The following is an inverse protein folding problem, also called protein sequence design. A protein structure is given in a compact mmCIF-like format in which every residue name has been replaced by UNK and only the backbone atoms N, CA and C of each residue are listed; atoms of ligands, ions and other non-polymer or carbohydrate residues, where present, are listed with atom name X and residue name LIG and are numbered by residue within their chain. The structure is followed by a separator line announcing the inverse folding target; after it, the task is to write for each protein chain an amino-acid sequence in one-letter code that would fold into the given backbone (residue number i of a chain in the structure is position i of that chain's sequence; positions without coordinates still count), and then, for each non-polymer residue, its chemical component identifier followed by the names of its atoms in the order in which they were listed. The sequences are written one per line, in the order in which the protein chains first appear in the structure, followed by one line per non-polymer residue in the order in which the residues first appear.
data_IF_403236587162
#
_entry.id   IF_403236587162
#
_cell.length_a   1.000
_cell.length_b   1.000
_cell.length_c   1.000
_cell.angle_alpha   90.00
_cell.angle_beta   90.00
_cell.angle_gamma   90.00
#
_symmetry.space_group_name_H-M   'P 1'
#
loop_
_entity.id
_entity.type
_entity.pdbx_description
1 polymer ?
#
# COMPACT_ATOMS: atom_id res chain seq x y z
N UNK A 1 8.77 -16.14 -50.77
CA UNK A 1 8.60 -17.05 -48.80
C UNK A 1 7.37 -16.58 -48.40
N UNK A 2 6.06 -17.46 -48.28
CA UNK A 2 5.13 -17.07 -47.21
C UNK A 2 5.52 -17.10 -46.00
N UNK A 3 5.19 -16.13 -45.13
CA UNK A 3 5.39 -15.60 -44.06
C UNK A 3 4.15 -16.19 -43.49
N UNK A 4 4.41 -17.42 -42.81
CA UNK A 4 3.48 -18.05 -41.81
C UNK A 4 3.33 -16.77 -40.77
N UNK A 5 1.82 -16.29 -40.35
CA UNK A 5 2.07 -15.92 -39.25
C UNK A 5 2.07 -16.97 -37.53
N UNK A 6 2.88 -16.30 -37.30
CA UNK A 6 3.69 -17.41 -35.86
C UNK A 6 2.95 -17.03 -34.89
N UNK A 7 1.73 -17.45 -34.45
CA UNK A 7 1.41 -16.90 -33.11
C UNK A 7 2.43 -16.92 -31.88
N UNK A 8 2.96 -16.07 -31.79
CA UNK A 8 3.61 -15.74 -30.70
C UNK A 8 3.31 -15.42 -29.11
N UNK A 9 3.63 -16.45 -28.53
CA UNK A 9 2.88 -15.93 -26.69
C UNK A 9 3.51 -14.68 -26.11
N UNK A 10 2.43 -14.28 -25.51
CA UNK A 10 2.76 -12.86 -24.81
C UNK A 10 4.01 -12.74 -23.98
N UNK A 11 4.48 -14.76 -23.35
CA UNK A 11 5.71 -14.70 -22.83
C UNK A 11 7.05 -14.42 -23.70
N UNK A 12 6.48 -14.89 -24.66
CA UNK A 12 7.62 -14.95 -25.64
C UNK A 12 8.76 -13.66 -26.33
N UNK A 13 7.49 -13.06 -26.50
CA UNK A 13 8.27 -11.51 -27.03
C UNK A 13 9.00 -10.98 -25.71
N UNK A 14 8.76 -11.11 -24.61
CA UNK A 14 9.90 -10.55 -23.89
C UNK A 14 11.20 -11.07 -24.02
N UNK A 15 11.70 -12.61 -24.72
CA UNK A 15 12.96 -13.05 -25.01
C UNK A 15 13.08 -12.72 -26.41
N UNK A 16 12.74 -11.93 -27.48
CA UNK A 16 12.54 -11.81 -28.53
C UNK A 16 12.11 -12.74 -29.72
N UNK A 17 10.77 -13.72 -28.79
CA UNK A 17 10.26 -14.44 -30.05
C UNK A 17 10.86 -15.58 -30.24
N UNK A 18 12.01 -15.91 -29.09
CA UNK A 18 12.63 -17.30 -28.85
C UNK A 18 11.42 -18.21 -28.13
N UNK A 19 11.35 -19.28 -27.92
CA UNK A 19 10.73 -20.67 -27.50
C UNK A 19 11.67 -21.72 -26.98
N UNK A 20 11.80 -21.51 -25.61
CA UNK A 20 12.72 -22.11 -24.49
C UNK A 20 13.68 -21.31 -24.04
N UNK A 21 14.23 -21.91 -23.05
CA UNK A 21 15.19 -21.24 -21.97
C UNK A 21 16.27 -21.82 -22.21
N UNK A 22 17.72 -21.24 -22.30
CA UNK A 22 18.91 -21.57 -22.40
C UNK A 22 19.15 -22.04 -20.89
N UNK A 23 20.02 -22.62 -20.17
CA UNK A 23 20.64 -22.28 -19.00
C UNK A 23 21.37 -21.10 -18.95
N UNK A 24 21.59 -20.58 -17.88
CA UNK A 24 22.85 -19.18 -17.73
C UNK A 24 24.10 -19.69 -17.66
N UNK A 25 24.62 -18.74 -18.78
CA UNK A 25 25.63 -19.22 -19.14
C UNK A 25 26.68 -18.31 -17.77
N UNK A 26 27.45 -19.67 -17.54
CA UNK A 26 28.15 -19.69 -16.46
C UNK A 26 29.42 -18.94 -16.47
N UNK A 27 29.56 -17.22 -15.53
CA UNK A 27 30.59 -16.42 -15.95
C UNK A 27 32.02 -17.56 -15.18
N UNK A 28 33.26 -17.04 -15.95
CA UNK A 28 34.36 -17.47 -15.56
C UNK A 28 35.30 -17.23 -14.40
N UNK A 29 34.45 -15.90 -14.32
CA UNK A 29 35.25 -15.27 -12.56
C UNK A 29 34.17 -15.25 -11.97
N UNK A 30 34.09 -15.87 -10.69
CA UNK A 30 32.90 -16.07 -10.32
C UNK A 30 32.98 -14.98 -8.85
N UNK A 31 33.86 -15.53 -8.03
CA UNK A 31 33.78 -14.69 -6.39
C UNK A 31 34.54 -13.21 -6.84
N UNK A 32 36.00 -13.33 -7.33
CA UNK A 32 36.68 -11.62 -7.11
C UNK A 32 36.92 -11.40 -8.57
N UNK A 33 36.53 -10.23 -8.60
CA UNK A 33 36.22 -9.10 -9.76
C UNK A 33 38.03 -9.12 -10.34
N UNK A 34 37.94 -8.95 -11.19
CA UNK A 34 39.59 -8.89 -11.89
C UNK A 34 40.09 -7.03 -12.05
N UNK A 35 39.13 -6.52 -12.13
CA UNK A 35 39.37 -5.10 -12.29
C UNK A 35 38.69 -4.25 -11.80
N UNK A 36 39.26 -2.99 -11.31
CA UNK A 36 38.51 -2.42 -10.26
C UNK A 36 37.41 -1.60 -10.52
N UNK A 37 36.40 -1.65 -9.64
CA UNK A 37 35.27 -0.47 -10.07
C UNK A 37 36.05 0.51 -10.82
N UNK A 38 34.94 1.39 -11.46
CA UNK A 38 34.67 2.64 -12.30
C UNK A 38 34.93 3.76 -11.07
N UNK A 39 35.24 4.77 -11.16
CA UNK A 39 35.43 5.99 -10.47
C UNK A 39 33.82 6.14 -9.58
N UNK A 40 33.57 6.62 -10.90
CA UNK A 40 31.26 7.01 -11.13
C UNK A 40 30.86 5.54 -10.72
N UNK A 41 31.00 4.63 -10.32
CA UNK A 41 30.16 3.43 -10.08
C UNK A 41 30.55 3.33 -8.10
N UNK A 42 31.70 3.76 -8.01
CA UNK A 42 32.60 3.91 -6.76
C UNK A 42 31.43 4.92 -5.82
N UNK A 43 31.47 5.82 -6.80
CA UNK A 43 31.27 7.44 -6.16
C UNK A 43 29.72 6.95 -5.52
N UNK A 44 28.86 6.52 -6.77
CA UNK A 44 27.72 6.23 -6.70
C UNK A 44 27.59 5.04 -5.59
N UNK A 45 28.12 4.16 -5.07
CA UNK A 45 28.29 3.03 -4.43
C UNK A 45 28.40 3.84 -2.58
N UNK A 46 29.19 5.07 -2.61
CA UNK A 46 29.76 5.90 -1.57
C UNK A 46 28.22 6.38 -1.03
N UNK A 47 28.04 7.11 -2.02
CA UNK A 47 26.17 7.75 -1.75
C UNK A 47 25.16 6.88 -0.92
N UNK A 48 25.41 5.59 -1.49
CA UNK A 48 24.56 5.27 -0.57
C UNK A 48 24.83 4.77 0.67
N UNK A 49 24.05 4.70 1.73
CA UNK A 49 24.49 4.82 3.39
C UNK A 49 24.16 3.36 3.15
N UNK A 50 25.06 2.32 3.15
CA UNK A 50 25.45 0.81 3.69
C UNK A 50 25.46 0.12 5.09
N UNK A 51 25.37 -0.35 5.73
CA UNK A 51 25.62 -0.64 7.12
C UNK A 51 25.27 -0.55 8.09
N UNK A 52 25.31 -0.30 8.96
CA UNK A 52 24.38 -0.12 10.83
C UNK A 52 24.90 1.90 10.80
N UNK A 53 23.56 2.43 11.41
CA UNK A 53 23.50 3.70 11.83
C UNK A 53 24.43 4.24 12.75
N UNK A 54 25.28 5.39 12.85
CA UNK A 54 25.82 5.86 13.69
C UNK A 54 25.36 5.84 15.31
N UNK A 55 26.49 5.71 15.97
CA UNK A 55 25.40 5.24 17.57
C UNK A 55 24.79 3.97 17.91
N UNK A 56 24.30 2.87 16.38
CA UNK A 56 24.15 1.76 16.62
C UNK A 56 24.78 0.69 17.13
N UNK A 57 24.66 -0.02 18.06
CA UNK A 57 25.58 -1.03 18.40
C UNK A 57 25.80 -2.47 17.42
N UNK A 58 26.80 -2.22 16.64
CA UNK A 58 26.89 -3.58 15.81
C UNK A 58 26.91 -4.96 16.31
N UNK A 59 26.05 -5.89 15.99
CA UNK A 59 25.32 -7.15 16.99
C UNK A 59 26.47 -8.16 17.29
N UNK A 60 27.29 -8.62 18.18
CA UNK A 60 28.80 -9.80 18.78
C UNK A 60 27.51 -10.93 18.50
N UNK A 61 28.23 -11.82 17.82
CA UNK A 61 28.35 -13.37 17.52
C UNK A 61 29.40 -13.82 17.76
N UNK A 62 29.41 -15.60 18.78
CA UNK A 62 30.83 -15.65 19.14
C UNK A 62 31.19 -16.52 17.90
N UNK A 63 32.54 -15.97 17.56
CA UNK A 63 33.20 -17.01 16.09
C UNK A 63 32.75 -16.23 15.33
N UNK A 64 32.11 -14.98 15.07
CA UNK A 64 31.56 -14.68 13.79
C UNK A 64 31.99 -12.76 13.97
N UNK A 65 32.92 -11.86 13.50
CA UNK A 65 33.08 -10.74 12.95
C UNK A 65 32.13 -9.86 12.32
N UNK A 66 31.06 -9.54 12.57
CA UNK A 66 30.32 -8.66 12.06
C UNK A 66 30.80 -7.20 12.02
N UNK A 67 31.37 -6.87 10.47
CA UNK A 67 31.50 -5.60 10.30
C UNK A 67 30.73 -4.85 10.70
N UNK A 68 30.80 -2.99 10.40
CA UNK A 68 29.72 -2.09 10.68
C UNK A 68 29.63 -1.79 9.27
N UNK A 69 30.03 -1.87 8.01
CA UNK A 69 30.14 -2.14 6.50
C UNK A 69 29.87 -2.92 6.20
N UNK A 70 29.95 -3.24 4.84
CA UNK A 70 30.36 -4.64 4.36
C UNK A 70 31.38 -5.04 3.63
N UNK A 71 32.05 -6.13 3.39
CA UNK A 71 33.45 -5.88 3.21
C UNK A 71 33.18 -5.63 1.40
N UNK A 72 34.40 -5.06 1.11
CA UNK A 72 34.41 -4.68 -0.86
C UNK A 72 35.08 -6.13 -0.99
N UNK A 73 34.66 -6.67 -2.48
CA UNK A 73 35.54 -7.94 -2.87
C UNK A 73 36.88 -7.55 -2.75
N UNK A 74 37.72 -8.38 -2.88
CA UNK A 74 39.35 -8.21 -3.14
C UNK A 74 39.33 -8.44 -4.52
N UNK A 75 40.36 -8.05 -5.42
CA UNK A 75 40.27 -7.12 -7.04
C UNK A 75 41.47 -8.07 -7.11
N UNK A 76 41.20 -8.98 -7.75
CA UNK A 76 42.17 -10.30 -8.05
C UNK A 76 42.76 -9.85 -9.72
N UNK A 77 43.82 -9.58 -10.25
CA UNK A 77 44.51 -9.63 -11.49
C UNK A 77 44.42 -10.75 -12.05
N UNK A 78 44.09 -11.17 -13.25
CA UNK A 78 44.53 -12.44 -14.01
C UNK A 78 45.77 -12.97 -13.81
N UNK A 79 46.69 -12.07 -13.76
CA UNK A 79 48.25 -12.76 -14.05
C UNK A 79 48.21 -13.06 -12.58
N UNK A 80 48.15 -12.66 -11.22
CA UNK A 80 48.31 -13.13 -10.30
C UNK A 80 47.04 -14.46 -9.83
N UNK A 81 46.15 -14.44 -10.02
CA UNK A 81 45.66 -15.65 -10.45
C UNK A 81 46.11 -16.58 -11.15
N UNK A 82 46.11 -16.35 -12.51
CA UNK A 82 47.34 -17.72 -13.28
C UNK A 82 48.59 -18.55 -12.12
N UNK A 83 49.53 -17.30 -11.61
CA UNK A 83 50.51 -17.43 -11.09
C UNK A 83 50.11 -18.46 -9.86
N UNK A 84 49.04 -17.86 -9.59
CA UNK A 84 48.39 -19.28 -8.01
C UNK A 84 48.01 -20.73 -8.50
N UNK A 85 47.08 -20.76 -9.62
CA UNK A 85 47.23 -22.18 -10.28
C UNK A 85 47.69 -22.72 -10.91
N UNK A 86 49.35 -22.12 -11.49
CA UNK A 86 50.52 -22.77 -12.35
C UNK A 86 51.10 -23.03 -11.03
N UNK A 87 51.46 -22.41 -9.68
CA UNK A 87 51.93 -22.96 -8.75
C UNK A 87 51.75 -23.88 -8.17
N UNK A 88 50.21 -24.45 -8.06
CA UNK A 88 49.56 -25.71 -7.79
C UNK A 88 49.52 -26.35 -8.11
N UNK A 89 49.32 -26.44 -10.17
CA UNK A 89 49.09 -27.49 -10.90
C UNK A 89 50.30 -27.68 -12.15
N UNK A 90 51.55 -26.90 -11.71
CA UNK A 90 52.44 -26.99 -13.19
C UNK A 90 52.71 -28.40 -13.18
N UNK A 91 53.07 -28.81 -14.60
CA UNK A 91 52.80 -30.24 -15.14
C UNK A 91 54.81 -30.43 -14.64
N UNK A 92 54.85 -31.73 -14.39
CA UNK A 92 56.52 -32.29 -14.04
C UNK A 92 57.41 -31.50 -15.02
N UNK A 93 58.48 -30.78 -14.61
CA UNK A 93 59.31 -31.00 -15.07
C UNK A 93 60.43 -31.74 -16.23
N UNK A 94 60.24 -32.83 -15.93
CA UNK A 94 60.96 -33.90 -17.08
C UNK A 94 60.12 -35.12 -17.34
N UNK A 95 59.22 -34.78 -18.43
CA UNK A 95 58.52 -35.37 -19.34
C UNK A 95 58.76 -36.59 -19.51
N UNK A 96 60.05 -36.96 -20.04
CA UNK A 96 60.82 -38.16 -20.47
C UNK A 96 61.05 -39.28 -19.22
N UNK A 97 60.83 -39.01 -18.26
CA UNK A 97 61.56 -39.78 -16.89
C UNK A 97 60.10 -40.71 -16.89
N UNK A 98 59.07 -40.26 -16.94
CA UNK A 98 58.09 -40.46 -17.04
C UNK A 98 57.05 -41.71 -17.15
N UNK A 99 56.41 -42.75 -16.35
CA UNK A 99 55.63 -43.68 -17.38
C UNK A 99 54.65 -43.37 -18.70
N UNK A 100 54.93 -44.06 -20.15
CA UNK A 100 53.49 -43.65 -20.53
C UNK A 100 52.58 -43.27 -20.58
N UNK A 101 51.92 -43.95 -19.25
CA UNK A 101 50.55 -43.55 -18.63
C UNK A 101 50.69 -42.45 -18.18
N UNK A 102 51.78 -41.64 -17.59
CA UNK A 102 51.78 -40.51 -16.56
C UNK A 102 52.33 -39.57 -17.66
N UNK A 103 53.20 -39.39 -18.64
CA UNK A 103 53.20 -38.93 -19.30
C UNK A 103 51.92 -38.48 -19.84
N UNK A 104 50.97 -39.18 -20.43
CA UNK A 104 49.81 -38.93 -21.27
C UNK A 104 48.96 -38.06 -20.43
N UNK A 105 48.98 -38.25 -19.05
CA UNK A 105 48.34 -37.33 -17.88
C UNK A 105 48.79 -35.87 -17.77
N UNK A 106 50.71 -35.89 -17.39
CA UNK A 106 51.05 -34.56 -18.08
C UNK A 106 50.65 -34.08 -19.14
N UNK A 107 50.66 -34.68 -20.19
CA UNK A 107 50.30 -33.79 -21.70
C UNK A 107 48.58 -33.07 -21.04
N UNK A 108 47.33 -33.90 -21.20
CA UNK A 108 46.22 -33.46 -20.46
C UNK A 108 46.19 -32.47 -19.35
N UNK A 109 47.46 -32.85 -18.66
CA UNK A 109 47.09 -31.46 -17.95
C UNK A 109 47.52 -30.07 -18.50
N UNK A 110 48.81 -30.34 -19.01
CA UNK A 110 49.13 -29.25 -19.72
C UNK A 110 48.39 -28.88 -20.98
N UNK A 111 47.80 -29.55 -21.53
CA UNK A 111 46.46 -29.22 -22.66
C UNK A 111 45.21 -28.45 -21.94
N UNK A 112 45.05 -29.08 -20.37
CA UNK A 112 43.69 -28.60 -19.89
C UNK A 112 44.56 -27.00 -19.39
N UNK A 113 45.97 -26.90 -19.08
CA UNK A 113 46.53 -25.14 -18.47
C UNK A 113 46.40 -24.20 -19.80
N UNK A 114 46.93 -24.78 -20.88
CA UNK A 114 47.06 -23.68 -21.99
C UNK A 114 45.49 -23.39 -21.88
N UNK A 115 44.53 -24.01 -21.94
CA UNK A 115 42.93 -23.81 -22.61
C UNK A 115 42.57 -22.83 -21.39
N UNK A 116 43.23 -23.26 -20.21
CA UNK A 116 42.33 -21.95 -18.75
C UNK A 116 42.90 -20.84 -19.10
N UNK A 117 44.26 -20.90 -19.12
CA UNK A 117 45.18 -19.41 -19.66
C UNK A 117 44.42 -18.65 -20.60
N UNK A 118 44.28 -19.53 -21.67
CA UNK A 118 43.75 -18.60 -22.86
C UNK A 118 42.07 -18.18 -22.52
N UNK A 119 41.14 -19.01 -22.04
CA UNK A 119 40.18 -18.64 -21.32
C UNK A 119 39.93 -17.59 -20.67
N UNK A 120 40.99 -17.28 -19.68
CA UNK A 120 41.20 -16.14 -18.81
C UNK A 120 41.55 -15.16 -19.38
N UNK A 121 42.40 -15.25 -20.20
CA UNK A 121 42.87 -13.91 -21.32
C UNK A 121 42.16 -13.47 -22.16
N UNK A 122 41.50 -14.36 -22.78
CA UNK A 122 40.27 -13.78 -23.57
C UNK A 122 39.04 -13.09 -22.63
N UNK A 123 38.91 -13.33 -21.61
CA UNK A 123 37.78 -13.29 -21.23
C UNK A 123 37.79 -11.86 -20.31
N UNK A 124 39.32 -11.63 -19.72
CA UNK A 124 39.55 -10.43 -19.54
C UNK A 124 39.72 -9.14 -20.67
N UNK A 125 40.36 -9.02 -21.92
CA UNK A 125 40.10 -8.38 -22.70
C UNK A 125 38.59 -8.29 -23.27
N UNK A 126 37.83 -9.32 -22.96
CA UNK A 126 36.45 -9.04 -23.27
C UNK A 126 36.09 -8.12 -22.08
N UNK A 127 35.79 -8.48 -21.09
CA UNK A 127 36.10 -7.26 -19.76
C UNK A 127 36.25 -5.96 -20.01
N UNK A 128 37.45 -5.62 -20.25
CA UNK A 128 37.98 -4.27 -20.63
C UNK A 128 37.41 -3.63 -21.52
N UNK A 129 37.01 -4.22 -22.89
CA UNK A 129 36.25 -3.41 -23.89
C UNK A 129 35.04 -3.67 -23.39
N UNK A 130 34.27 -4.24 -22.64
CA UNK A 130 33.10 -4.21 -22.12
C UNK A 130 32.84 -2.87 -21.36
N UNK A 131 33.67 -2.63 -20.42
CA UNK A 131 34.08 -1.09 -19.60
C UNK A 131 34.36 -0.22 -19.89
N UNK A 132 35.22 -0.16 -21.54
CA UNK A 132 35.47 0.94 -22.40
C UNK A 132 33.58 1.17 -23.22
N UNK A 133 33.11 0.49 -23.58
CA UNK A 133 32.28 0.89 -24.49
C UNK A 133 30.91 1.31 -22.32
N UNK A 134 30.78 0.62 -22.35
CA UNK A 134 30.32 1.49 -20.61
C UNK A 134 30.88 3.01 -20.58
N UNK A 135 31.76 3.10 -20.80
CA UNK A 135 33.10 4.56 -20.36
C UNK A 135 31.91 5.26 -21.31
N UNK A 136 32.26 4.96 -22.70
CA UNK A 136 31.51 5.89 -23.59
C UNK A 136 30.43 6.36 -23.61
N UNK A 137 29.86 5.12 -23.49
CA UNK A 137 27.48 5.58 -23.40
C UNK A 137 27.88 6.53 -22.06
N UNK A 138 28.30 6.35 -21.12
CA UNK A 138 28.13 7.31 -20.09
C UNK A 138 28.08 8.68 -20.31
N UNK A 139 29.51 9.03 -21.00
CA UNK A 139 30.09 10.23 -21.77
C UNK A 139 29.00 10.89 -23.07
N UNK A 140 28.98 9.63 -24.00
CA UNK A 140 27.99 9.90 -24.75
C UNK A 140 26.50 10.77 -23.84
N UNK A 141 25.81 9.81 -23.28
CA UNK A 141 24.68 10.52 -22.49
C UNK A 141 24.83 11.70 -21.62
N UNK A 142 26.39 11.61 -20.90
CA UNK A 142 26.26 13.04 -20.38
C UNK A 142 26.29 14.53 -21.42
N UNK A 143 27.04 14.24 -22.72
CA UNK A 143 26.91 15.18 -23.58
C UNK A 143 25.54 15.42 -23.76
N UNK A 144 24.46 14.39 -24.17
CA UNK A 144 22.87 14.77 -24.47
C UNK A 144 22.54 14.85 -23.27
N UNK A 145 22.90 14.92 -22.24
CA UNK A 145 22.01 15.78 -21.16
C UNK A 145 22.28 16.96 -21.00
N UNK A 146 23.88 17.67 -21.36
CA UNK A 146 24.27 18.88 -21.62
C UNK A 146 23.40 19.46 -23.03
N UNK A 147 23.12 18.64 -23.89
CA UNK A 147 22.62 19.22 -25.07
C UNK A 147 21.22 19.74 -24.83
N UNK A 148 20.30 18.69 -23.74
CA UNK A 148 18.96 19.01 -23.69
C UNK A 148 18.60 19.95 -22.66
N UNK A 149 19.76 21.21 -22.19
CA UNK A 149 19.20 22.08 -21.07
C UNK A 149 20.17 23.31 -22.39
N UNK A 150 19.59 22.78 -23.32
CA UNK A 150 19.15 23.76 -24.40
C UNK A 150 18.37 25.19 -23.82
N UNK A 151 19.85 26.24 -24.40
CA UNK A 151 19.34 27.73 -24.31
C UNK A 151 18.62 27.93 -25.37
N UNK A 152 17.20 28.27 -25.49
CA UNK A 152 16.33 28.17 -26.89
C UNK A 152 16.77 29.71 -27.71
N UNK A 153 17.42 29.40 -29.01
CA UNK A 153 17.98 30.53 -30.35
C UNK A 153 17.34 31.72 -29.84
N UNK A 154 17.68 32.49 -30.06
CA UNK A 154 16.75 34.49 -30.05
C UNK A 154 16.09 34.30 -31.07
N UNK A 155 16.28 33.80 -32.14
CA UNK A 155 15.46 33.60 -33.53
C UNK A 155 14.09 32.58 -32.50
N UNK A 156 14.37 31.50 -32.34
CA UNK A 156 13.01 31.18 -31.18
C UNK A 156 12.35 31.90 -30.58
N UNK A 157 12.62 31.98 -29.55
CA UNK A 157 12.44 32.95 -29.13
C UNK A 157 11.66 34.33 -28.98
N UNK A 158 11.65 34.85 -30.22
CA UNK A 158 11.23 36.35 -31.01
C UNK A 158 10.43 35.71 -32.44
N UNK A 159 10.58 34.81 -32.59
CA UNK A 159 9.58 33.86 -33.80
C UNK A 159 7.82 32.98 -32.89
N UNK A 160 8.22 32.34 -32.22
CA UNK A 160 7.42 31.64 -31.33
C UNK A 160 6.27 32.39 -30.38
N UNK A 161 4.76 32.03 -30.77
CA UNK A 161 4.00 33.09 -29.82
C UNK A 161 4.53 32.53 -28.62
N UNK A 162 4.40 33.54 -27.47
CA UNK A 162 5.18 33.42 -26.09
C UNK A 162 3.23 33.15 -25.52
N UNK A 163 3.49 32.01 -24.81
CA UNK A 163 2.29 31.44 -23.75
C UNK A 163 2.99 31.70 -22.16
N UNK A 164 4.09 32.60 -22.15
CA UNK A 164 5.27 32.60 -20.68
C UNK A 164 4.63 33.10 -19.52
N UNK A 165 3.18 34.03 -19.74
CA UNK A 165 2.69 34.32 -18.80
C UNK A 165 1.76 33.24 -17.88
N UNK A 166 1.08 32.41 -18.47
CA UNK A 166 0.43 30.81 -18.37
C UNK A 166 1.55 29.74 -17.53
N UNK A 167 2.59 29.99 -18.17
CA UNK A 167 3.82 28.95 -17.66
C UNK A 167 4.47 29.94 -16.62
N UNK A 168 4.57 30.84 -16.27
CA UNK A 168 5.69 31.70 -15.55
C UNK A 168 4.74 31.62 -14.09
N UNK A 169 4.68 30.11 -13.48
CA UNK A 169 3.95 30.12 -11.66
C UNK A 169 3.87 28.81 -11.72
N UNK A 170 3.88 28.75 -9.72
CA UNK A 170 2.81 27.34 -9.90
C UNK A 170 2.10 26.95 -10.49
N UNK A 171 2.05 26.13 -11.35
CA UNK A 171 0.92 25.18 -11.87
C UNK A 171 -0.54 25.06 -10.45
N UNK A 172 0.21 25.28 -9.15
CA UNK A 172 -1.52 25.60 -8.45
C UNK A 172 -1.13 26.26 -7.31
N UNK A 173 -1.78 27.15 -7.56
CA UNK A 173 -2.43 27.96 -6.31
C UNK A 173 -2.21 27.33 -4.72
N UNK A 174 -1.03 27.56 -3.98
CA UNK A 174 -1.22 27.26 -2.49
C UNK A 174 -2.23 28.25 -1.78
N UNK A 175 -2.82 27.25 -1.10
CA UNK A 175 -3.67 27.76 -0.13
C UNK A 175 -3.12 29.17 0.67
N UNK A 176 -3.96 30.57 1.46
CA UNK A 176 -3.19 30.84 2.74
C UNK A 176 -3.38 30.55 3.84
N UNK A 177 -2.63 31.03 5.20
CA UNK A 177 -2.83 30.12 6.20
C UNK A 177 -4.30 30.27 6.54
N UNK A 178 -4.87 31.15 6.35
CA UNK A 178 -6.30 31.66 6.26
C UNK A 178 -7.31 30.88 6.05
N UNK A 179 -7.11 30.20 4.50
CA UNK A 179 -7.96 29.27 4.05
C UNK A 179 -8.12 28.20 4.78
N UNK A 180 -6.63 27.61 5.36
CA UNK A 180 -6.47 26.25 5.79
C UNK A 180 -6.68 26.78 6.71
N UNK A 181 -7.03 27.43 8.20
CA UNK A 181 -7.40 27.33 9.38
C UNK A 181 -9.02 27.48 8.72
N UNK A 182 -9.61 28.12 7.86
CA UNK A 182 -11.15 27.66 7.63
C UNK A 182 -11.25 26.23 7.34
N UNK A 183 -10.94 25.78 6.48
CA UNK A 183 -11.28 24.33 5.74
C UNK A 183 -10.79 23.21 7.05
N UNK A 184 -9.56 23.63 8.23
CA UNK A 184 -10.03 23.10 9.57
C UNK A 184 -10.92 23.10 10.06
N UNK A 185 -11.28 24.26 10.19
CA UNK A 185 -12.71 24.42 11.13
C UNK A 185 -13.20 23.45 10.69
N UNK A 186 -13.66 24.04 9.78
CA UNK A 186 -15.07 23.30 8.59
C UNK A 186 -14.74 21.64 9.19
N UNK A 187 -13.69 21.24 9.08
CA UNK A 187 -13.72 19.52 9.31
C UNK A 187 -13.67 18.92 10.34
N UNK A 188 -13.37 20.53 11.39
CA UNK A 188 -14.15 19.53 12.88
C UNK A 188 -15.40 19.74 12.98
N UNK A 189 -15.90 20.70 12.93
CA UNK A 189 -17.12 20.88 12.83
C UNK A 189 -17.87 19.47 11.98
N UNK A 190 -17.31 18.95 10.94
CA UNK A 190 -17.91 18.20 10.28
C UNK A 190 -17.84 16.80 10.95
N UNK A 191 -16.89 16.16 11.71
CA UNK A 191 -16.64 15.54 12.60
C UNK A 191 -17.83 16.00 13.67
N UNK A 192 -17.15 16.55 14.37
CA UNK A 192 -18.33 16.96 15.34
C UNK A 192 -19.69 16.98 15.33
N UNK A 193 -20.34 17.24 13.98
CA UNK A 193 -21.65 16.86 13.82
C UNK A 193 -22.11 15.38 13.91
N UNK A 194 -21.33 15.04 13.15
CA UNK A 194 -21.45 13.06 12.96
C UNK A 194 -21.17 12.56 14.11
N UNK A 195 -20.64 12.63 14.99
CA UNK A 195 -20.46 12.11 16.40
C UNK A 195 -21.72 12.75 17.30
N UNK A 196 -22.40 13.82 17.04
CA UNK A 196 -22.99 14.13 17.81
C UNK A 196 -24.38 13.09 17.11
N UNK A 197 -24.53 13.00 16.42
CA UNK A 197 -25.37 12.45 15.65
C UNK A 197 -25.40 11.43 16.06
N UNK A 198 -24.25 10.43 15.69
CA UNK A 198 -24.27 9.18 16.10
C UNK A 198 -24.78 9.03 17.81
N UNK A 199 -24.47 9.64 18.71
CA UNK A 199 -24.71 9.67 20.15
C UNK A 199 -26.08 9.82 20.36
N UNK A 200 -27.00 10.89 19.63
CA UNK A 200 -28.37 11.20 19.73
C UNK A 200 -29.06 10.23 19.23
N UNK A 201 -28.46 8.61 17.79
CA UNK A 201 -29.25 7.39 17.71
C UNK A 201 -28.81 6.56 19.10
N UNK A 202 -27.66 6.65 19.45
CA UNK A 202 -27.50 6.22 21.23
C UNK A 202 -28.65 6.02 22.11
N UNK A 203 -28.76 7.56 22.00
CA UNK A 203 -29.55 8.18 23.49
C UNK A 203 -31.26 7.89 22.80
N UNK A 204 -31.38 8.02 22.02
CA UNK A 204 -32.68 7.64 21.21
C UNK A 204 -33.06 6.10 21.75
N UNK A 205 -32.50 5.08 20.99
CA UNK A 205 -32.53 3.84 21.20
C UNK A 205 -32.13 3.35 22.86
N UNK A 206 -31.40 4.16 23.44
CA UNK A 206 -31.68 3.91 25.05
C UNK A 206 -32.85 4.43 25.30
N UNK A 207 -33.48 5.78 25.39
CA UNK A 207 -34.79 6.00 25.71
C UNK A 207 -36.46 4.65 25.38
N UNK A 208 -36.17 4.40 23.70
CA UNK A 208 -36.44 3.04 23.36
C UNK A 208 -36.78 2.19 24.33
N UNK A 209 -35.46 2.00 25.14
CA UNK A 209 -35.08 0.73 25.37
C UNK A 209 -35.64 0.84 27.32
N UNK A 210 -35.78 2.42 27.91
CA UNK A 210 -36.54 2.70 29.11
C UNK A 210 -38.03 2.29 28.83
N UNK A 211 -38.50 2.83 27.62
CA UNK A 211 -39.96 3.02 27.59
C UNK A 211 -40.70 1.64 26.99
N UNK A 212 -39.55 0.82 26.97
CA UNK A 212 -39.93 -0.76 26.36
C UNK A 212 -39.49 -1.40 27.75
N UNK A 213 -38.98 -1.40 28.78
CA UNK A 213 -38.60 -1.42 29.67
C UNK A 213 -39.85 -1.91 30.94
N UNK A 214 -40.84 -0.99 31.16
CA UNK A 214 -41.97 -1.20 31.44
C UNK A 214 -42.60 -2.64 31.35
N UNK A 215 -42.65 -3.63 29.90
CA UNK A 215 -42.84 -4.48 29.78
C UNK A 215 -41.51 -5.42 30.14
N UNK A 216 -40.47 -5.13 30.52
CA UNK A 216 -39.52 -6.41 31.21
C UNK A 216 -40.03 -6.70 32.49
N UNK A 217 -39.51 -8.00 32.67
CA UNK A 217 -40.38 -9.09 33.47
C UNK A 217 -38.77 -9.08 34.29
N UNK A 218 -39.05 -8.34 35.32
CA UNK A 218 -37.47 -8.47 36.24
C UNK A 218 -37.32 -8.75 37.63
N UNK A 219 -38.86 -9.55 38.15
CA UNK A 219 -39.38 -10.11 39.41
C UNK A 219 -39.60 -11.34 39.07
N UNK A 220 -39.42 -12.19 39.63
CA UNK A 220 -40.59 -13.94 39.75
C UNK A 220 -41.93 -13.53 39.66
N UNK A 221 -42.56 -12.55 40.84
CA UNK A 221 -43.85 -12.11 40.61
C UNK A 221 -44.43 -11.34 39.93
N UNK A 222 -43.78 -10.76 39.06
CA UNK A 222 -44.49 -10.11 37.36
C UNK A 222 -43.72 -11.73 36.07
N UNK A 223 -42.69 -12.42 36.50
CA UNK A 223 -43.06 -13.30 35.99
C UNK A 223 -44.36 -14.36 35.85
N UNK A 224 -44.57 -14.72 37.18
CA UNK A 224 -45.83 -15.75 37.27
C UNK A 224 -46.82 -15.05 36.86
N UNK A 225 -47.29 -13.61 36.87
CA UNK A 225 -48.22 -12.90 36.29
C UNK A 225 -48.31 -12.64 34.76
N UNK A 226 -47.08 -12.53 34.25
CA UNK A 226 -47.16 -12.66 32.97
C UNK A 226 -47.34 -13.82 32.26
N UNK A 227 -46.52 -15.19 32.86
CA UNK A 227 -46.92 -16.44 32.26
C UNK A 227 -48.69 -16.37 32.14
N UNK A 228 -49.16 -16.16 33.67
CA UNK A 228 -50.93 -16.33 33.37
C UNK A 228 -51.54 -15.49 32.37
N UNK A 229 -51.13 -14.22 32.22
CA UNK A 229 -51.34 -13.35 31.27
C UNK A 229 -51.33 -13.60 29.57
N UNK A 230 -50.16 -14.73 29.84
CA UNK A 230 -49.65 -15.07 28.18
C UNK A 230 -50.75 -16.13 27.67
N UNK A 231 -50.69 -17.20 28.99
CA UNK A 231 -51.57 -18.32 28.52
C UNK A 231 -53.10 -18.23 29.04
N UNK A 232 -53.75 -17.19 29.36
CA UNK A 232 -55.06 -17.15 29.73
C UNK A 232 -55.66 -15.93 28.62
N UNK A 233 -54.80 -15.36 28.15
CA UNK A 233 -55.27 -13.85 27.79
C UNK A 233 -55.16 -13.91 25.75
N UNK A 234 -53.55 -14.53 25.67
CA UNK A 234 -52.94 -14.11 24.88
C UNK A 234 -52.84 -15.11 24.14
N UNK A 235 -53.55 -16.74 24.16
CA UNK A 235 -53.74 -17.20 23.16
C UNK A 235 -54.62 -16.98 21.77
N UNK A 236 -55.92 -16.25 22.19
CA UNK A 236 -56.64 -15.67 21.38
C UNK A 236 -56.05 -15.06 20.48
N UNK A 237 -54.89 -14.46 20.95
CA UNK A 237 -54.19 -13.36 19.66
C UNK A 237 -53.83 -14.08 18.89
N UNK A 238 -52.82 -15.18 19.21
CA UNK A 238 -52.08 -16.04 18.58
C UNK A 238 -52.53 -16.70 17.37
N UNK A 239 -53.77 -17.52 17.84
CA UNK A 239 -54.83 -17.71 16.44
C UNK A 239 -54.96 -16.43 15.47
N UNK A 240 -55.41 -15.44 15.58
CA UNK A 240 -55.57 -14.00 14.94
C UNK A 240 -53.71 -13.87 14.23
N UNK A 241 -53.22 -13.71 14.62
CA UNK A 241 -51.68 -13.43 14.15
C UNK A 241 -51.45 -14.64 13.31
N UNK A 242 -51.91 -16.01 13.34
CA UNK A 242 -51.74 -16.94 12.12
C UNK A 242 -52.50 -16.49 11.01
N UNK A 243 -53.62 -16.48 11.72
CA UNK A 243 -54.25 -16.07 10.13
C UNK A 243 -53.92 -14.49 9.13
N UNK A 244 -53.28 -13.30 10.08
CA UNK A 244 -52.87 -12.63 9.45
C UNK A 244 -51.32 -12.80 8.90
N UNK A 245 -50.51 -13.92 8.99
CA UNK A 245 -49.40 -14.45 8.57
C UNK A 245 -49.62 -15.23 7.43
N UNK A 246 -50.62 -16.17 7.53
CA UNK A 246 -51.46 -16.91 6.27
C UNK A 246 -51.67 -15.96 5.31
N UNK A 247 -52.96 -14.75 5.65
CA UNK A 247 -53.09 -13.86 4.79
C UNK A 247 -52.27 -13.01 3.85
N UNK A 248 -51.37 -12.83 4.72
CA UNK A 248 -50.00 -12.33 4.63
C UNK A 248 -49.24 -12.77 3.39
N UNK A 249 -49.29 -14.29 3.59
CA UNK A 249 -48.41 -15.46 2.69
C UNK A 249 -49.24 -15.64 1.09
N UNK A 250 -50.83 -15.74 1.34
CA UNK A 250 -51.27 -15.69 0.27
C UNK A 250 -51.74 -14.55 -0.54
N UNK A 251 -51.23 -13.37 -0.08
CA UNK A 251 -51.42 -11.82 -0.54
C UNK A 251 -52.74 -10.74 -0.51
N UNK A 252 -53.46 -12.01 0.69
CA UNK A 252 -54.95 -10.42 0.69
C UNK A 252 -54.18 -9.48 1.42
N UNK A 253 -53.68 -8.71 0.80
CA UNK A 253 -53.41 -7.25 1.39
C UNK A 253 -55.09 -6.65 2.48
N UNK A 254 -54.55 -6.77 4.00
CA UNK A 254 -55.35 -5.62 4.62
C UNK A 254 -54.68 -4.45 4.57
N UNK A 255 -55.08 -3.76 3.93
CA UNK A 255 -54.19 -2.32 3.54
C UNK A 255 -54.96 -1.30 4.84
N UNK A 256 -56.04 -1.77 5.56
CA UNK A 256 -55.93 -0.68 6.58
C UNK A 256 -55.31 -1.31 8.17
N UNK A 257 -54.49 -2.53 8.70
CA UNK A 257 -53.80 -2.88 9.26
C UNK A 257 -52.28 -1.99 9.41
N UNK A 258 -51.45 -2.09 8.28
CA UNK A 258 -50.33 -1.40 7.80
C UNK A 258 -50.66 0.10 7.74
N UNK A 259 -51.81 0.59 7.38
CA UNK A 259 -51.84 2.34 7.51
C UNK A 259 -51.82 2.72 8.34
N UNK A 260 -52.24 1.87 9.84
CA UNK A 260 -52.37 2.44 10.88
C UNK A 260 -51.03 2.36 11.40
N UNK A 261 -50.60 1.32 11.27
CA UNK A 261 -48.79 1.41 11.74
C UNK A 261 -48.14 2.29 11.14
N UNK A 262 -48.10 2.85 9.87
CA UNK A 262 -47.49 3.63 8.94
C UNK A 262 -47.77 4.93 9.44
N UNK A 263 -49.13 5.40 9.98
CA UNK A 263 -49.33 6.34 10.57
C UNK A 263 -48.80 7.06 11.77
N UNK A 264 -48.51 5.80 12.97
CA UNK A 264 -48.22 6.11 13.64
C UNK A 264 -46.66 6.26 13.68
N UNK A 265 -46.20 5.14 12.93
CA UNK A 265 -44.86 5.35 12.36
C UNK A 265 -44.43 6.99 12.43
N UNK A 266 -45.04 7.39 11.28
CA UNK A 266 -45.41 9.03 10.90
C UNK A 266 -45.61 10.09 11.81
N UNK A 267 -46.22 10.00 11.90
CA UNK A 267 -46.74 10.40 13.27
C UNK A 267 -45.79 11.15 14.85
N UNK A 268 -44.80 9.71 15.00
CA UNK A 268 -43.73 9.47 15.77
C UNK A 268 -42.31 10.31 15.18
N UNK A 269 -42.23 10.28 13.90
CA UNK A 269 -41.14 11.04 13.42
C UNK A 269 -41.62 12.41 13.17
N UNK A 270 -42.90 12.94 13.20
CA UNK A 270 -42.97 14.54 13.09
C UNK A 270 -43.28 14.93 14.14
N UNK A 271 -43.61 14.44 15.35
CA UNK A 271 -43.32 14.36 16.67
C UNK A 271 -42.45 14.62 17.40
N UNK A 272 -41.48 13.70 17.14
CA UNK A 272 -40.53 13.31 17.52
C UNK A 272 -40.28 12.47 18.50
N UNK A 273 -41.85 11.82 18.76
CA UNK A 273 -42.42 10.48 19.64
C UNK A 273 -41.55 9.52 19.73
N UNK A 274 -41.25 8.39 20.61
CA UNK A 274 -41.31 7.21 20.56
C UNK A 274 -42.45 6.28 20.63
N UNK A 275 -43.36 5.47 20.01
CA UNK A 275 -44.27 4.72 20.28
C UNK A 275 -45.55 5.48 21.07
N UNK A 276 -45.30 6.77 20.60
CA UNK A 276 -46.62 7.54 21.63
C UNK A 276 -45.94 8.13 22.65
N UNK A 277 -44.58 7.97 22.99
CA UNK A 277 -44.15 7.98 24.29
C UNK A 277 -43.42 9.67 24.01
N UNK A 278 -42.75 10.58 24.84
CA UNK A 278 -42.09 11.93 24.23
C UNK A 278 -40.16 10.93 24.09
N UNK A 279 -40.16 11.75 22.74
CA UNK A 279 -38.66 11.22 22.91
C UNK A 279 -37.86 11.98 22.94
N UNK A 280 -36.16 12.16 22.36
CA UNK A 280 -35.32 12.86 22.88
C UNK A 280 -35.11 14.46 22.99
N UNK A 281 -35.70 15.09 21.98
CA UNK A 281 -35.94 16.53 21.96
C UNK A 281 -36.36 16.99 23.05
N UNK A 282 -37.82 16.02 22.87
CA UNK A 282 -38.71 16.90 24.49
C UNK A 282 -38.55 16.41 25.88
N UNK A 283 -37.38 15.21 25.91
CA UNK A 283 -36.81 15.07 27.30
C UNK A 283 -35.78 15.98 27.33
N UNK A 284 -34.72 16.43 26.47
CA UNK A 284 -33.58 17.29 26.57
C UNK A 284 -34.19 18.64 26.80
N UNK A 285 -35.33 18.78 26.06
CA UNK A 285 -36.05 20.45 26.37
C UNK A 285 -36.63 20.39 27.58
N UNK A 286 -37.12 19.51 28.33
CA UNK A 286 -37.69 19.83 29.98
C UNK A 286 -36.75 19.72 30.88
N UNK A 287 -35.89 18.54 30.53
CA UNK A 287 -34.24 18.94 31.33
C UNK A 287 -33.77 20.09 31.51
N UNK A 288 -33.39 20.83 30.62
CA UNK A 288 -32.52 22.43 30.20
C UNK A 288 -33.92 23.17 30.40
N UNK A 289 -35.00 22.83 30.57
CA UNK A 289 -35.69 24.01 31.56
C UNK A 289 -35.77 25.48 30.11
N UNK A 290 -35.39 25.06 29.36
CA UNK A 290 -35.66 25.95 27.99
C UNK A 290 -37.49 26.70 27.57
N UNK A 291 -37.77 25.55 27.27
CA UNK A 291 -39.41 25.61 27.05
C UNK A 291 -40.11 26.51 28.11
N UNK A 292 -39.64 26.30 29.22
CA UNK A 292 -40.56 26.91 30.28
C UNK A 292 -39.72 28.30 30.50
N UNK A 293 -38.39 28.82 30.01
CA UNK A 293 -38.12 29.70 29.80
C UNK A 293 -38.62 30.62 29.04
N UNK A 294 -38.83 29.75 27.63
CA UNK A 294 -39.92 30.37 26.54
C UNK A 294 -41.02 30.43 27.03
N UNK A 295 -41.63 29.31 27.55
CA UNK A 295 -43.16 29.80 27.83
C UNK A 295 -43.38 30.95 28.97
N UNK A 296 -42.72 31.12 30.12
CA UNK A 296 -42.51 32.21 30.85
C UNK A 296 -42.24 33.72 30.17
N UNK A 297 -41.22 33.63 28.93
CA UNK A 297 -41.48 34.64 28.57
C UNK A 297 -42.16 35.15 27.51
N UNK A 298 -43.09 34.27 26.63
CA UNK A 298 -44.31 34.32 26.00
C UNK A 298 -45.27 34.56 26.71
N UNK A 299 -45.60 34.07 28.32
CA UNK A 299 -46.53 34.79 28.74
C UNK A 299 -46.22 36.12 29.95
N UNK A 300 -45.18 36.58 29.68
CA UNK A 300 -45.25 37.77 30.65
C UNK A 300 -45.13 38.89 29.04
N UNK A 301 -45.19 38.19 27.87
CA UNK A 301 -45.22 39.48 26.65
C UNK A 301 -46.24 39.27 26.31
N UNK A 302 -46.94 38.57 26.54
CA UNK A 302 -48.70 38.61 26.66
C UNK A 302 -49.59 39.16 27.64
N UNK A 303 -48.73 38.98 28.74
CA UNK A 303 -49.79 40.00 30.03
C UNK A 303 -48.81 41.51 29.95
N UNK A 304 -47.89 41.71 29.37
CA UNK A 304 -47.74 43.01 29.05
C UNK A 304 -48.15 43.98 27.88
N UNK A 305 -48.82 43.29 27.10
CA UNK A 305 -49.27 43.70 25.88
C UNK A 305 -51.26 43.98 26.13
N UNK A 306 -51.83 43.44 27.35
CA UNK A 306 -53.26 44.08 27.69
C UNK A 306 -52.61 44.80 28.81
#
# INVERSE_FOLDING_TARGET
MRSTAVNLSKKTLKHGGKSGVLPEVRPIFKRNPILPPLEQESAKEANIEQGYAEGVPVPKRKGFKITRQPKKAEVVPVEQRLKKILEYNAPPQNMNELSPKERWEAQKKQIRMEHLKDAYLTESKRIEKLELLKAQKIEADAKLAEEQVYEESEATKLTLPTIDSYLKGSLMRHRTPEEKAIVEEQRILNRKTMELQVKEAKANELLELYHAAENFITTPEELDAAITDAFENKIGRFESSERLAEDKLFGYFTSFSDSRANERLVRDVVFGEINGKPGLATVTDTLSGETEKYSRAAESKLNNRS
#
